data_IF_296749844788
#
_entry.id   IF_296749844788
#
_cell.length_a   1.000
_cell.length_b   1.000
_cell.length_c   1.000
_cell.angle_alpha   90.00
_cell.angle_beta   90.00
_cell.angle_gamma   90.00
#
_symmetry.space_group_name_H-M   'P 1'
#
loop_
_entity.id
_entity.type
_entity.pdbx_description
1 polymer ?
#
# COMPACT_ATOMS: atom_id res chain seq x y z
N UNK A 1 9.95 9.60 -12.63
CA UNK A 1 10.68 10.28 -11.57
C UNK A 1 10.39 11.55 -11.83
N UNK A 2 10.50 12.23 -10.57
CA UNK A 2 9.78 13.48 -10.47
C UNK A 2 10.95 14.65 -9.71
N UNK A 3 11.40 15.62 -10.49
CA UNK A 3 12.41 16.14 -9.97
C UNK A 3 11.79 17.30 -9.67
N UNK A 4 11.82 17.58 -7.99
CA UNK A 4 11.55 18.66 -6.80
C UNK A 4 12.81 19.37 -6.31
N UNK A 5 13.12 20.28 -6.53
CA UNK A 5 14.09 21.15 -6.29
C UNK A 5 15.52 20.46 -6.71
N UNK A 6 16.45 20.68 -6.11
CA UNK A 6 17.53 19.37 -6.43
C UNK A 6 17.61 18.35 -6.25
N UNK A 7 16.50 17.48 -6.14
CA UNK A 7 16.67 15.90 -6.13
C UNK A 7 15.50 15.08 -6.82
N UNK A 8 15.62 14.05 -6.90
CA UNK A 8 14.58 13.33 -7.95
C UNK A 8 14.11 12.13 -6.85
N UNK A 9 12.67 12.02 -7.21
CA UNK A 9 11.93 11.23 -6.12
C UNK A 9 10.96 10.38 -7.11
N UNK A 10 10.92 9.23 -6.64
CA UNK A 10 10.12 8.28 -7.25
C UNK A 10 8.97 7.97 -6.06
N UNK A 11 7.98 7.13 -6.19
CA UNK A 11 6.61 6.69 -5.79
C UNK A 11 7.00 6.44 -4.42
N UNK A 12 6.21 7.06 -3.06
CA UNK A 12 6.80 6.66 -1.51
C UNK A 12 6.28 4.86 -1.18
N UNK A 13 5.88 4.19 -1.90
CA UNK A 13 5.18 3.05 -1.77
C UNK A 13 6.23 1.67 -1.59
N UNK A 14 7.78 2.71 -2.01
CA UNK A 14 9.01 1.40 -1.87
C UNK A 14 9.57 1.57 -0.23
N UNK A 15 9.39 3.07 0.44
CA UNK A 15 10.09 3.59 1.40
C UNK A 15 8.53 3.19 2.93
N UNK A 16 7.51 3.40 2.49
CA UNK A 16 6.49 3.94 3.50
C UNK A 16 5.01 3.81 2.61
N UNK A 17 4.58 2.58 2.74
CA UNK A 17 3.18 2.24 2.01
C UNK A 17 1.80 3.18 2.59
N UNK A 18 2.03 2.78 4.27
CA UNK A 18 0.76 3.30 5.32
C UNK A 18 1.67 4.19 6.25
N UNK A 19 2.24 5.62 5.72
CA UNK A 19 3.05 6.02 6.37
C UNK A 19 2.40 7.08 8.00
N UNK A 20 2.22 6.29 8.71
CA UNK A 20 1.47 6.31 10.08
C UNK A 20 2.61 7.45 11.14
N UNK A 21 3.74 6.97 10.87
CA UNK A 21 4.61 7.73 11.69
C UNK A 21 4.57 9.33 11.03
N UNK A 22 4.71 9.56 9.97
CA UNK A 22 4.04 10.98 9.20
C UNK A 22 2.68 11.53 9.78
N UNK A 23 1.94 10.53 9.87
CA UNK A 23 0.68 11.27 10.59
C UNK A 23 0.65 11.47 12.02
N UNK A 24 1.63 10.77 12.86
CA UNK A 24 1.85 11.17 13.97
C UNK A 24 2.16 12.11 14.18
N UNK A 25 3.23 12.92 13.60
CA UNK A 25 3.85 13.99 13.49
C UNK A 25 2.32 15.27 13.55
N UNK A 26 1.26 15.22 13.16
CA UNK A 26 0.08 16.02 12.99
C UNK A 26 -0.21 15.62 14.79
N UNK A 27 0.27 15.24 15.45
CA UNK A 27 -0.56 15.34 17.26
C UNK A 27 -2.02 14.64 17.07
N UNK A 28 -2.88 13.80 15.95
CA UNK A 28 -4.08 13.03 15.88
C UNK A 28 -4.42 12.79 17.55
N UNK A 29 -5.82 12.80 17.76
CA UNK A 29 -6.48 12.21 19.09
C UNK A 29 -6.39 10.77 18.48
N UNK A 30 -6.84 10.63 17.01
CA UNK A 30 -7.40 8.98 16.59
C UNK A 30 -6.54 9.55 14.55
N UNK A 31 -6.17 7.61 14.41
CA UNK A 31 -5.59 7.91 13.17
C UNK A 31 -6.33 6.79 12.34
N UNK A 32 -7.35 7.15 11.20
CA UNK A 32 -7.68 6.12 10.16
C UNK A 32 -7.21 6.23 8.82
N UNK A 33 -6.44 4.82 8.98
CA UNK A 33 -5.35 4.40 8.09
C UNK A 33 -6.40 3.66 6.78
N UNK A 34 -6.30 3.46 5.47
CA UNK A 34 -6.79 2.61 4.59
C UNK A 34 -5.66 2.06 3.92
N UNK A 35 -5.99 0.39 4.04
CA UNK A 35 -4.78 -0.01 3.53
C UNK A 35 -5.18 -0.87 2.79
N UNK A 36 -4.89 -0.32 1.39
CA UNK A 36 -4.95 -0.53 0.00
C UNK A 36 -3.28 -1.26 -0.75
N UNK A 37 -2.83 -1.20 -0.01
CA UNK A 37 -1.08 -1.91 -0.64
C UNK A 37 -1.38 -3.22 -0.49
N UNK A 38 0.03 -3.86 -1.24
CA UNK A 38 0.47 -5.21 -0.83
C UNK A 38 0.56 -6.06 0.53
N UNK A 39 -0.58 -7.04 0.57
CA UNK A 39 -0.24 -7.76 1.92
C UNK A 39 0.62 -9.13 1.62
N UNK A 40 0.60 -9.72 3.02
CA UNK A 40 0.93 -11.12 2.95
C UNK A 40 -0.60 -11.94 2.55
N UNK A 41 0.05 -13.20 1.82
CA UNK A 41 -0.80 -13.99 1.55
C UNK A 41 -1.46 -14.17 0.09
N UNK A 42 -2.23 -14.95 -0.22
CA UNK A 42 -2.73 -15.39 -1.61
C UNK A 42 -4.00 -14.56 -1.94
N UNK A 43 -4.17 -13.34 -3.01
CA UNK A 43 -4.74 -12.35 -3.08
C UNK A 43 -6.03 -13.45 -4.27
N UNK A 44 -7.00 -13.53 -4.12
CA UNK A 44 -8.01 -13.49 -5.85
C UNK A 44 -7.30 -13.41 -6.76
N UNK A 45 -6.76 -14.39 -7.86
CA UNK A 45 -6.12 -14.08 -8.76
C UNK A 45 -7.14 -12.89 -9.96
N UNK A 46 -6.65 -11.48 -10.39
CA UNK A 46 -7.11 -10.45 -10.98
C UNK A 46 -6.86 -11.18 -12.62
N UNK A 47 -8.22 -10.80 -13.52
CA UNK A 47 -7.69 -11.37 -14.89
C UNK A 47 -6.17 -10.03 -15.36
N UNK A 48 -5.67 -10.18 -14.97
CA UNK A 48 -4.43 -9.60 -15.60
C UNK A 48 -3.58 -10.16 -16.88
N UNK A 49 -3.87 -9.23 -17.96
CA UNK A 49 -2.75 -10.31 -19.29
C UNK A 49 -1.39 -10.31 -18.86
N UNK A 50 -0.67 -10.91 -19.69
CA UNK A 50 0.41 -11.76 -19.54
C UNK A 50 1.54 -10.68 -19.44
N UNK A 51 2.07 -10.38 -18.06
CA UNK A 51 3.40 -9.89 -17.79
C UNK A 51 4.19 -10.87 -18.16
N UNK A 52 5.64 -10.28 -18.89
CA UNK A 52 6.96 -10.53 -18.63
C UNK A 52 7.79 -11.78 -18.03
N UNK A 53 8.11 -12.67 -17.63
CA UNK A 53 8.76 -12.95 -16.50
C UNK A 53 9.42 -12.40 -15.52
N UNK A 54 10.38 -11.85 -15.97
CA UNK A 54 10.94 -10.62 -15.02
C UNK A 54 10.41 -9.48 -14.71
N UNK A 55 9.33 -9.44 -15.46
CA UNK A 55 8.61 -8.20 -14.71
C UNK A 55 7.62 -8.96 -13.53
N UNK A 56 7.09 -9.96 -13.84
CA UNK A 56 6.08 -10.36 -12.41
C UNK A 56 7.49 -10.93 -11.48
N UNK A 57 8.32 -11.34 -11.79
CA UNK A 57 9.14 -11.50 -10.45
C UNK A 57 9.44 -10.29 -9.52
N UNK A 58 10.10 -9.15 -10.62
CA UNK A 58 9.92 -7.55 -10.02
C UNK A 58 8.94 -7.50 -9.44
N UNK A 59 7.92 -7.23 -9.48
CA UNK A 59 6.32 -6.89 -9.37
C UNK A 59 6.50 -7.76 -8.28
N UNK A 60 6.63 -9.23 -7.87
CA UNK A 60 6.80 -9.97 -6.40
C UNK A 60 7.37 -9.74 -5.77
N UNK A 61 8.77 -8.90 -6.06
CA UNK A 61 9.40 -9.02 -4.52
C UNK A 61 9.11 -7.72 -4.02
N UNK A 62 8.83 -6.15 -5.01
CA UNK A 62 8.23 -4.81 -4.35
C UNK A 62 6.78 -5.29 -3.71
N UNK A 63 6.02 -6.18 -4.11
CA UNK A 63 5.23 -6.58 -2.96
C UNK A 63 5.30 -6.62 -1.88
N UNK A 64 6.05 -7.97 -1.67
CA UNK A 64 7.09 -8.66 -0.21
C UNK A 64 7.53 -7.23 0.51
N UNK A 65 8.40 -6.62 -0.49
CA UNK A 65 8.84 -5.58 0.58
C UNK A 65 7.99 -4.38 0.80
N UNK A 66 6.77 -4.05 0.17
CA UNK A 66 6.03 -3.37 0.70
C UNK A 66 5.08 -3.90 1.76
N UNK A 67 4.93 -4.76 1.58
CA UNK A 67 3.83 -5.41 2.90
C UNK A 67 4.65 -5.91 4.13
N UNK A 68 6.08 -6.15 4.14
CA UNK A 68 6.79 -6.25 5.15
C UNK A 68 6.69 -4.95 5.82
N UNK A 69 7.25 -4.15 5.12
CA UNK A 69 7.42 -2.26 5.31
C UNK A 69 6.05 -1.92 6.43
N UNK A 70 4.95 -2.47 6.00
CA UNK A 70 3.05 -1.68 6.20
C UNK A 70 3.12 -2.59 7.56
N UNK A 71 3.52 -4.15 7.62
CA UNK A 71 3.17 -4.91 9.10
C UNK A 71 4.20 -4.12 10.23
N UNK A 72 5.37 -4.09 9.69
CA UNK A 72 6.17 -3.22 10.86
C UNK A 72 6.00 -1.88 11.13
N UNK A 73 5.46 -1.01 10.32
CA UNK A 73 4.85 0.36 10.42
C UNK A 73 3.65 0.45 11.39
N UNK A 74 2.61 -0.88 10.96
CA UNK A 74 1.25 -0.63 11.73
C UNK A 74 1.67 -1.21 13.19
N UNK A 75 2.36 -2.18 13.38
CA UNK A 75 2.97 -3.01 14.43
C UNK A 75 3.71 -1.29 15.30
N UNK A 76 4.69 -0.89 14.51
CA UNK A 76 5.12 0.59 15.96
C UNK A 76 3.94 1.25 16.20
N UNK A 77 3.33 1.75 14.77
CA UNK A 77 2.34 2.72 15.35
C UNK A 77 1.80 2.62 16.40
N UNK A 78 1.00 0.83 16.42
CA UNK A 78 0.44 0.41 17.86
C UNK A 78 0.82 0.73 19.33
N UNK A 79 1.52 1.03 19.12
CA UNK A 79 2.74 0.77 20.32
C UNK A 79 3.01 2.37 20.99
N UNK A 80 2.38 3.42 20.21
CA UNK A 80 2.90 4.27 20.42
C UNK A 80 1.37 5.16 20.57
N UNK A 81 0.47 4.85 21.13
CA UNK A 81 -0.62 5.25 22.19
C UNK A 81 -1.88 5.60 21.59
N UNK A 82 -1.78 6.33 20.40
CA UNK A 82 -2.58 6.61 19.24
C UNK A 82 -3.30 6.29 18.98
N UNK A 83 -4.66 5.96 19.00
CA UNK A 83 -6.21 4.80 18.29
C UNK A 83 -5.50 5.03 17.17
N UNK A 84 -5.56 3.32 16.09
CA UNK A 84 -5.30 3.42 14.98
C UNK A 84 -7.08 2.49 14.86
N UNK A 85 -7.46 2.82 13.85
CA UNK A 85 -8.83 2.48 12.82
C UNK A 85 -7.91 2.30 11.58
N UNK A 86 -8.09 0.64 11.05
CA UNK A 86 -7.40 0.57 9.97
C UNK A 86 -8.29 -0.03 9.02
N UNK A 87 -8.97 0.42 7.96
CA UNK A 87 -9.72 -0.37 7.19
C UNK A 87 -8.87 -0.93 5.61
N UNK A 88 -9.29 -2.11 5.87
CA UNK A 88 -8.67 -3.10 4.86
C UNK A 88 -9.72 -3.81 4.20
N UNK A 89 -9.97 -3.31 2.72
CA UNK A 89 -11.11 -3.61 1.75
C UNK A 89 -10.57 -4.81 1.23
N UNK A 90 -11.41 -5.51 0.11
CA UNK A 90 -11.13 -6.47 -0.23
C UNK A 90 -10.68 -6.54 -1.77
N UNK A 91 -9.24 -7.20 -1.84
CA UNK A 91 -8.46 -6.81 -3.01
C UNK A 91 -8.46 -7.96 -4.08
N UNK A 92 -8.00 -7.91 -4.89
CA UNK A 92 -7.74 -8.96 -6.02
C UNK A 92 -6.34 -8.69 -6.53
N UNK A 93 -5.80 -9.66 -7.57
CA UNK A 93 -4.14 -10.00 -7.52
C UNK A 93 -3.96 -9.24 -8.73
N UNK A 94 -3.27 -8.25 -8.66
CA UNK A 94 -2.99 -7.66 -10.38
C UNK A 94 -3.31 -6.41 -10.79
N UNK A 95 -5.03 -6.12 -9.98
CA UNK A 95 -5.84 -5.09 -10.51
C UNK A 95 -5.12 -3.51 -10.58
N UNK A 96 -3.79 -3.59 -9.61
CA UNK A 96 -3.29 -1.93 -9.92
C UNK A 96 -3.88 -1.07 -10.94
N UNK A 97 -3.73 -1.55 -11.58
CA UNK A 97 -4.01 -0.81 -13.38
C UNK A 97 -5.72 -0.95 -14.20
N UNK A 98 -6.26 -1.76 -13.09
CA UNK A 98 -7.58 -1.99 -14.02
C UNK A 98 -8.56 -0.91 -13.64
N UNK A 99 -8.55 0.22 -14.58
CA UNK A 99 -9.64 1.07 -14.51
C UNK A 99 -10.66 0.78 -14.66
N UNK A 100 -11.02 0.39 -15.49
CA UNK A 100 -12.86 -0.44 -15.57
C UNK A 100 -13.06 -0.87 -14.14
N UNK A 101 -12.99 -1.13 -13.01
CA UNK A 101 -13.05 -1.43 -11.62
C UNK A 101 -13.74 -0.61 -10.98
N UNK A 102 -13.27 1.06 -11.44
CA UNK A 102 -13.32 2.05 -10.62
C UNK A 102 -14.33 2.41 -9.89
N UNK A 103 -15.55 1.88 -10.12
CA UNK A 103 -16.97 1.78 -9.39
C UNK A 103 -17.10 0.39 -7.93
N UNK A 104 -16.38 -0.59 -8.54
CA UNK A 104 -16.32 -1.37 -7.41
C UNK A 104 -15.28 -1.05 -6.65
N UNK A 105 -14.47 -0.56 -6.83
CA UNK A 105 -13.46 -0.36 -5.95
C UNK A 105 -13.62 1.29 -4.96
N UNK A 106 -14.50 1.96 -5.19
CA UNK A 106 -15.34 2.88 -4.54
C UNK A 106 -16.14 2.45 -3.65
N UNK A 107 -16.39 1.21 -4.22
CA UNK A 107 -17.72 0.85 -3.40
C UNK A 107 -17.21 -0.02 -1.79
N UNK A 108 -15.89 -0.93 -2.36
CA UNK A 108 -15.43 -1.95 -1.61
C UNK A 108 -14.61 -1.11 -0.21
N UNK A 109 -14.32 0.40 -0.50
CA UNK A 109 -13.58 1.32 0.68
C UNK A 109 -14.60 1.93 1.33
#
# INVERSE_FOLDING_TARGET
PADIGNRSFLDGGLRSVLPLEVARKFRPDWVFGVRVGPVFGELPPGDVGRLPPLLRTHNFAMRILMAAQTEREIERFRSGGVPLVLVEPELEEGTTFDVGGAVAYVEAG
#
